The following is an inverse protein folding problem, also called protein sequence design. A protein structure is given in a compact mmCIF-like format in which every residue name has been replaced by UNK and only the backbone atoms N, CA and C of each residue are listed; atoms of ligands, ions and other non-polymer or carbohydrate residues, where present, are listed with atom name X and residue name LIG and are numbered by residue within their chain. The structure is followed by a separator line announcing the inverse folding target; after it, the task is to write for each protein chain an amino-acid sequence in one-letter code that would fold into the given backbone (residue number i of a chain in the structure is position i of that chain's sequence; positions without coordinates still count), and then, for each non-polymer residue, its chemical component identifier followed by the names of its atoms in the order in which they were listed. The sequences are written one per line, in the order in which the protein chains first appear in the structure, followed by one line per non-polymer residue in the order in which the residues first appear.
data_IF_731209538116
#
_entry.id   IF_731209538116
#
_cell.length_a   1.000
_cell.length_b   1.000
_cell.length_c   1.000
_cell.angle_alpha   90.00
_cell.angle_beta   90.00
_cell.angle_gamma   90.00
#
_symmetry.space_group_name_H-M   'P 1'
#
loop_
_entity.id
_entity.type
_entity.pdbx_description
1 polymer ?
#
# COMPACT_ATOMS: atom_id res chain seq x y z
N UNK A 1 -26.10 19.51 13.90
CA UNK A 1 -25.92 19.01 15.53
C UNK A 1 -24.64 18.99 15.42
N UNK A 2 -23.84 19.02 16.63
CA UNK A 2 -22.21 19.14 17.32
C UNK A 2 -21.89 17.48 16.81
N UNK A 3 -21.28 16.81 16.65
CA UNK A 3 -21.28 15.01 16.84
C UNK A 3 -20.61 15.24 18.28
N UNK A 4 -21.14 14.84 18.72
CA UNK A 4 -20.30 14.35 20.25
C UNK A 4 -19.17 13.83 20.23
N UNK A 5 -18.06 13.98 20.78
CA UNK A 5 -16.85 13.67 21.37
C UNK A 5 -16.84 11.97 21.27
N UNK A 6 -18.10 11.05 21.57
CA UNK A 6 -18.20 9.57 21.36
C UNK A 6 -18.12 9.59 19.98
N UNK A 7 -19.00 10.00 18.85
CA UNK A 7 -19.29 10.20 17.29
C UNK A 7 -17.80 10.27 17.01
N UNK A 8 -17.03 11.03 17.09
CA UNK A 8 -15.84 11.35 16.55
C UNK A 8 -15.19 10.39 16.77
N UNK A 9 -14.79 9.92 18.16
CA UNK A 9 -13.48 9.01 18.61
C UNK A 9 -14.21 7.87 17.85
N UNK A 10 -15.19 7.23 17.45
CA UNK A 10 -15.44 6.14 16.88
C UNK A 10 -14.86 6.42 15.04
N UNK A 11 -15.55 7.66 14.96
CA UNK A 11 -15.12 7.83 13.33
C UNK A 11 -13.10 7.63 13.09
N UNK A 12 -12.43 8.29 14.14
CA UNK A 12 -10.75 8.18 14.18
C UNK A 12 -10.66 6.77 13.95
N UNK A 13 -11.46 6.08 14.56
CA UNK A 13 -10.92 4.08 14.89
C UNK A 13 -11.18 3.88 13.88
N UNK A 14 -12.14 3.96 12.36
CA UNK A 14 -12.50 3.92 11.38
C UNK A 14 -11.34 4.07 10.62
N UNK A 15 -11.16 5.62 10.78
CA UNK A 15 -9.63 6.11 10.21
C UNK A 15 -8.36 5.55 10.40
N UNK A 16 -8.01 5.06 11.61
CA UNK A 16 -6.99 4.82 12.08
C UNK A 16 -7.23 3.05 11.45
N UNK A 17 -8.07 2.39 11.47
CA UNK A 17 -8.43 1.31 10.75
C UNK A 17 -8.33 1.26 9.26
N UNK A 18 -8.57 1.90 9.18
CA UNK A 18 -8.59 1.92 7.11
C UNK A 18 -7.39 2.37 6.89
N UNK A 19 -6.22 3.19 7.63
CA UNK A 19 -4.74 3.87 7.29
C UNK A 19 -4.18 2.61 7.80
N UNK A 20 -4.28 1.45 8.95
CA UNK A 20 -3.62 1.02 9.39
C UNK A 20 -3.70 -0.69 8.91
N UNK A 21 -4.67 -1.05 8.60
CA UNK A 21 -5.17 -2.38 8.22
C UNK A 21 -5.84 -2.48 6.75
N UNK A 22 -6.32 -1.70 6.36
CA UNK A 22 -6.67 -1.87 5.31
C UNK A 22 -5.65 -1.28 3.98
N UNK A 23 -5.09 -0.02 3.91
CA UNK A 23 -4.51 0.49 2.81
C UNK A 23 -3.02 0.04 3.05
N UNK A 24 -2.34 -0.05 3.98
CA UNK A 24 -0.92 -0.61 4.01
C UNK A 24 -0.56 -2.31 3.69
N UNK A 25 -1.54 -3.12 3.75
CA UNK A 25 -1.65 -4.22 3.28
C UNK A 25 -1.78 -4.17 1.68
N UNK A 26 -2.73 -3.30 1.04
CA UNK A 26 -3.12 -3.52 0.00
C UNK A 26 -1.58 -2.33 -0.50
N UNK A 27 -0.84 -1.81 -0.02
CA UNK A 27 0.35 -1.02 -0.26
C UNK A 27 1.09 -2.72 -0.81
N UNK A 28 1.35 -2.98 0.67
CA UNK A 28 2.41 -3.87 0.25
C UNK A 28 2.20 -5.42 -0.97
N UNK A 29 1.30 -5.58 -0.91
CA UNK A 29 0.44 -6.29 -2.14
C UNK A 29 1.41 -5.65 -2.97
N UNK A 30 0.85 -4.53 -3.83
CA UNK A 30 1.27 -4.09 -4.80
C UNK A 30 2.64 -4.06 -5.21
N UNK A 31 3.50 -3.56 -3.81
CA UNK A 31 4.97 -3.47 -3.98
C UNK A 31 5.40 -5.17 -3.94
N UNK A 32 4.99 -6.02 -3.91
CA UNK A 32 5.55 -7.22 -4.33
C UNK A 32 4.72 -7.48 -5.35
N UNK A 33 3.45 -7.35 -6.07
CA UNK A 33 3.52 -7.35 -7.42
C UNK A 33 4.39 -6.82 -8.41
N UNK A 34 5.29 -5.36 -8.01
CA UNK A 34 6.24 -4.58 -8.43
C UNK A 34 7.27 -5.32 -8.55
N UNK A 35 7.35 -6.62 -7.52
CA UNK A 35 9.07 -6.97 -7.24
C UNK A 35 9.10 -8.18 -8.12
N UNK A 36 7.53 -8.92 -8.29
CA UNK A 36 7.44 -9.84 -9.23
C UNK A 36 7.70 -9.87 -11.15
N UNK A 37 7.39 -8.50 -11.23
CA UNK A 37 7.81 -7.51 -12.65
C UNK A 37 9.16 -7.56 -12.60
N UNK A 38 10.12 -7.28 -11.81
CA UNK A 38 11.78 -6.92 -11.76
C UNK A 38 12.05 -8.47 -12.18
N UNK A 39 11.38 -9.58 -11.02
CA UNK A 39 11.86 -11.20 -12.07
C UNK A 39 11.68 -11.37 -13.00
N UNK A 40 10.38 -10.90 -13.86
CA UNK A 40 10.35 -11.30 -14.79
C UNK A 40 11.53 -10.98 -15.88
N UNK A 41 12.65 -10.37 -15.95
CA UNK A 41 13.86 -10.66 -15.93
C UNK A 41 14.72 -11.61 -16.58
N UNK A 42 14.04 -12.64 -15.70
CA UNK A 42 14.56 -14.41 -15.36
C UNK A 42 14.22 -15.01 -16.45
N UNK A 43 13.32 -14.54 -17.67
CA UNK A 43 12.19 -15.05 -18.81
C UNK A 43 13.05 -14.62 -19.73
N UNK A 44 13.75 -13.50 -19.96
CA UNK A 44 14.70 -12.88 -21.00
C UNK A 44 15.17 -13.68 -21.67
N UNK A 45 15.33 -15.02 -21.30
CA UNK A 45 16.09 -15.88 -22.61
C UNK A 45 14.78 -16.40 -23.55
N UNK A 46 13.87 -16.46 -23.32
CA UNK A 46 12.39 -16.96 -24.23
C UNK A 46 12.62 -15.50 -25.68
N UNK A 47 13.20 -13.98 -25.58
CA UNK A 47 13.46 -13.20 -25.87
C UNK A 47 14.83 -13.75 -27.33
N UNK A 48 15.81 -14.45 -26.66
CA UNK A 48 16.60 -14.91 -27.67
C UNK A 48 15.98 -15.34 -29.36
N UNK A 49 17.11 -15.48 -30.08
CA UNK A 49 16.70 -15.62 -30.81
C UNK A 49 18.36 -15.83 -31.95
N UNK A 50 18.98 -16.60 -32.93
CA UNK A 50 19.83 -16.55 -34.09
C UNK A 50 20.15 -14.99 -33.88
N UNK A 51 21.64 -14.71 -33.59
CA UNK A 51 22.38 -13.43 -34.01
C UNK A 51 22.23 -13.25 -35.07
N UNK A 52 22.42 -14.12 -36.23
CA UNK A 52 21.87 -13.94 -37.86
C UNK A 52 20.93 -14.01 -38.39
N UNK A 53 19.87 -13.44 -37.58
CA UNK A 53 18.88 -13.19 -37.85
C UNK A 53 18.50 -11.57 -37.43
N UNK A 54 20.17 -10.10 -37.59
CA UNK A 54 20.53 -9.37 -36.98
C UNK A 54 20.16 -8.87 -35.51
N UNK A 55 20.84 -9.97 -35.00
CA UNK A 55 21.13 -9.47 -33.12
C UNK A 55 20.51 -10.53 -32.27
N UNK A 56 21.30 -11.42 -31.15
CA UNK A 56 20.55 -11.74 -30.72
C UNK A 56 19.45 -11.70 -29.60
N UNK A 57 18.54 -10.80 -29.75
CA UNK A 57 17.38 -10.46 -29.41
C UNK A 57 16.51 -10.09 -30.70
N UNK A 58 15.14 -10.88 -30.55
CA UNK A 58 13.86 -10.12 -31.26
C UNK A 58 13.57 -8.33 -31.18
N UNK A 59 13.63 -7.69 -32.18
CA UNK A 59 12.55 -6.52 -31.93
C UNK A 59 11.59 -6.19 -31.05
N UNK A 60 10.78 -7.40 -30.45
CA UNK A 60 9.80 -6.87 -29.50
C UNK A 60 10.81 -6.78 -27.87
N UNK A 61 11.52 -7.25 -27.67
CA UNK A 61 12.28 -7.12 -26.64
C UNK A 61 12.49 -5.95 -25.88
N UNK A 62 13.18 -4.97 -26.49
CA UNK A 62 12.73 -3.46 -26.08
C UNK A 62 11.80 -2.63 -25.87
N UNK A 63 10.59 -3.32 -26.51
CA UNK A 63 9.48 -3.09 -26.64
C UNK A 63 8.66 -4.04 -25.30
N UNK A 64 9.03 -4.76 -24.65
CA UNK A 64 8.97 -6.31 -23.20
C UNK A 64 9.34 -5.07 -22.31
N UNK A 65 10.68 -4.60 -22.39
CA UNK A 65 11.16 -3.95 -21.49
C UNK A 65 10.83 -2.86 -20.87
N UNK A 66 10.28 -1.86 -22.01
CA UNK A 66 9.87 -0.66 -21.84
C UNK A 66 8.17 -0.88 -21.32
N UNK A 67 7.56 -1.55 -21.34
CA UNK A 67 6.32 -2.04 -20.78
C UNK A 67 6.66 -2.26 -19.33
N UNK A 68 7.63 -3.23 -19.07
CA UNK A 68 7.98 -3.89 -17.82
C UNK A 68 7.87 -2.64 -16.85
N UNK A 69 9.47 -1.89 -17.24
CA UNK A 69 10.04 -1.12 -16.63
C UNK A 69 8.36 -0.03 -16.01
N UNK A 70 8.22 0.54 -17.29
CA UNK A 70 6.50 1.43 -17.31
C UNK A 70 5.44 0.92 -15.95
N UNK A 71 5.45 -0.29 -16.33
CA UNK A 71 4.75 -0.42 -15.46
C UNK A 71 5.25 -1.14 -13.76
N UNK A 72 6.21 -1.52 -14.23
CA UNK A 72 6.79 -1.10 -12.38
C UNK A 72 7.00 0.07 -12.02
N UNK A 73 7.11 0.81 -12.75
CA UNK A 73 7.06 2.53 -11.89
C UNK A 73 5.67 2.83 -11.50
N UNK A 74 4.61 2.43 -12.43
CA UNK A 74 3.30 3.04 -11.93
C UNK A 74 3.28 1.64 -10.23
N UNK A 75 3.14 0.93 -10.09
CA UNK A 75 2.74 -0.16 -9.09
C UNK A 75 3.53 0.26 -8.15
N UNK A 76 4.92 0.88 -8.37
CA UNK A 76 5.83 1.29 -7.24
C UNK A 76 5.01 2.90 -6.90
N UNK A 77 4.77 3.58 -7.35
CA UNK A 77 4.09 4.91 -7.14
C UNK A 77 3.18 4.93 -6.81
N UNK A 78 2.29 3.58 -6.69
CA UNK A 78 0.76 3.36 -6.36
C UNK A 78 1.28 2.85 -5.17
N UNK A 79 2.14 1.62 -4.58
CA UNK A 79 1.81 1.35 -3.49
C UNK A 79 2.67 2.88 -2.45
N UNK A 80 3.78 3.31 -3.07
CA UNK A 80 4.06 4.52 -1.97
C UNK A 80 2.88 5.32 -1.91
N UNK A 81 2.13 5.74 -2.41
CA UNK A 81 1.24 6.86 -2.15
C UNK A 81 0.02 6.39 -1.22
N UNK A 82 -0.32 4.82 -1.57
CA UNK A 82 -1.30 4.10 -0.48
C UNK A 82 -0.64 4.13 1.01
N UNK A 83 0.93 3.38 0.87
CA UNK A 83 1.45 3.91 2.56
C UNK A 83 1.38 5.16 2.78
N UNK A 84 1.40 6.23 2.12
CA UNK A 84 1.87 7.78 2.94
C UNK A 84 0.16 8.04 2.90
N UNK A 85 -0.36 7.23 2.03
CA UNK A 85 -1.80 8.02 2.56
C UNK A 85 -2.52 6.72 3.94
N UNK A 86 -2.13 6.10 4.11
CA UNK A 86 -2.19 4.83 5.37
C UNK A 86 -1.32 6.00 6.41
N UNK A 87 -0.68 6.25 6.00
CA UNK A 87 0.42 7.18 7.51
C UNK A 87 -0.04 8.34 7.87
N UNK A 88 -0.66 8.85 6.51
CA UNK A 88 -1.42 10.15 7.09
C UNK A 88 -2.78 10.05 7.71
N UNK A 89 -3.49 8.79 7.42
CA UNK A 89 -4.90 8.46 7.79
C UNK A 89 -4.67 8.22 9.70
N UNK A 90 -3.45 7.36 9.84
CA UNK A 90 -3.15 7.44 11.47
C UNK A 90 -2.71 8.52 12.11
N UNK A 91 -1.94 9.33 11.10
CA UNK A 91 -1.27 10.43 12.12
C UNK A 91 -2.74 11.40 12.33
N UNK A 92 -3.90 10.93 11.27
CA UNK A 92 -4.55 12.18 11.30
C UNK A 92 -5.41 11.52 12.33
N UNK A 93 -5.99 10.63 12.99
CA UNK A 93 -6.56 9.63 13.89
C UNK A 93 -6.03 10.33 14.97
N UNK A 94 -4.77 10.00 15.22
CA UNK A 94 -4.10 10.17 16.60
C UNK A 94 -4.07 11.50 17.34
N UNK A 95 -3.92 12.73 15.93
CA UNK A 95 -3.90 14.13 16.17
C UNK A 95 -5.05 14.52 16.55
N UNK A 96 -6.05 14.27 15.70
CA UNK A 96 -7.73 14.91 15.85
C UNK A 96 -8.07 13.85 17.98
N UNK A 97 -7.64 12.93 17.58
CA UNK A 97 -7.75 12.37 19.05
C UNK A 97 -7.27 12.96 20.62
N UNK A 98 -6.13 13.64 20.55
CA UNK A 98 -5.15 14.42 21.30
C UNK A 98 -6.28 15.80 21.30
N UNK A 99 -6.93 16.21 20.81
CA UNK A 99 -7.69 17.39 20.48
C UNK A 99 -8.75 17.84 21.69
N UNK A 100 -9.54 16.10 22.00
CA UNK A 100 -11.08 16.04 22.59
C UNK A 100 -10.67 15.15 23.26
N UNK A 101 -10.86 14.85 24.49
CA UNK A 101 -10.52 14.59 25.69
C UNK A 101 -11.57 13.19 26.00
N UNK A 102 -12.84 13.56 25.34
CA UNK A 102 -13.95 12.67 25.02
C UNK A 102 -13.40 11.37 23.89
N UNK A 103 -13.36 12.09 22.90
CA UNK A 103 -12.93 11.24 21.80
C UNK A 103 -11.68 10.58 21.85
N UNK A 104 -10.92 11.17 22.17
CA UNK A 104 -9.45 10.75 22.86
C UNK A 104 -9.75 8.98 24.15
N UNK A 105 -10.52 9.48 24.69
CA UNK A 105 -10.97 8.21 25.76
C UNK A 105 -11.60 7.33 24.93
N UNK A 106 -12.84 7.21 24.25
CA UNK A 106 -13.49 6.38 23.07
C UNK A 106 -12.51 5.92 21.85
N UNK A 107 -11.69 6.37 21.61
CA UNK A 107 -10.82 6.19 20.55
C UNK A 107 -9.64 4.79 21.53
N UNK A 108 -9.20 5.52 22.13
CA UNK A 108 -8.61 4.61 23.10
C UNK A 108 -9.29 2.92 23.54
N UNK A 109 -10.84 3.40 23.83
CA UNK A 109 -11.51 2.13 23.73
C UNK A 109 -11.76 0.99 23.01
N UNK A 110 -11.76 1.50 22.15
CA UNK A 110 -12.34 0.71 20.53
C UNK A 110 -10.98 0.25 20.17
N UNK A 111 -10.42 1.12 20.08
CA UNK A 111 -8.74 0.72 19.22
C UNK A 111 -7.81 -0.93 19.60
N UNK A 112 -7.81 -1.12 20.44
CA UNK A 112 -7.76 -3.05 21.07
C UNK A 112 -8.55 -3.86 20.43
N UNK A 113 -10.03 -3.24 20.18
CA UNK A 113 -10.99 -4.77 19.47
C UNK A 113 -10.39 -4.76 18.01
N UNK A 114 -10.17 -3.65 17.42
CA UNK A 114 -9.66 -3.33 15.76
C UNK A 114 -8.40 -4.41 16.15
N UNK A 115 -7.43 -4.04 16.58
CA UNK A 115 -6.11 -4.80 17.13
C UNK A 115 -6.41 -6.42 16.98
N UNK A 116 -7.41 -6.80 17.49
CA UNK A 116 -7.63 -7.96 17.92
C UNK A 116 -8.44 -8.59 16.87
N UNK A 117 -9.18 -7.57 15.98
CA UNK A 117 -9.64 -8.34 14.64
C UNK A 117 -8.81 -8.78 13.80
N UNK A 118 -7.45 -7.88 13.96
CA UNK A 118 -6.40 -8.04 12.68
C UNK A 118 -5.35 -8.63 13.00
N UNK A 119 -5.44 -9.83 13.40
CA UNK A 119 -4.05 -10.59 13.84
C UNK A 119 -3.13 -10.34 13.18
N UNK A 120 -3.18 -10.81 11.74
CA UNK A 120 -1.97 -10.35 11.21
C UNK A 120 -1.38 -9.23 10.48
N UNK A 121 -2.05 -8.22 10.70
CA UNK A 121 -1.37 -6.70 10.54
C UNK A 121 -0.79 -5.69 11.74
N UNK A 122 0.26 -6.36 12.64
CA UNK A 122 1.14 -6.08 13.67
C UNK A 122 2.27 -5.10 13.02
N UNK A 123 2.12 -3.82 12.99
CA UNK A 123 3.10 -3.45 12.63
C UNK A 123 4.43 -3.85 12.65
N UNK A 124 5.68 -4.33 12.08
CA UNK A 124 7.12 -4.47 12.39
C UNK A 124 7.67 -2.87 12.51
#
# INVERSE_FOLDING_TARGET
MPHSGDELGADLVDLWEAGQYELKPVAAQIREAAGQLLLADTVGYNWYRDGKLGGPYGPAKPAWESLRDEFFEVLKETAENLDLTGDAMVMAADEYAGTDSVAAKKFEELKPAVIAAHPEGTPQ
#
